data_IF_961006495122
#
_entry.id   IF_961006495122
#
_cell.length_a   1.000
_cell.length_b   1.000
_cell.length_c   1.000
_cell.angle_alpha   90.00
_cell.angle_beta   90.00
_cell.angle_gamma   90.00
#
_symmetry.space_group_name_H-M   'P 1'
#
loop_
_entity.id
_entity.type
_entity.pdbx_description
1 polymer ?
#
# COMPACT_ATOMS: atom_id res chain seq x y z
N UNK A 1 10.76 53.44 -2.53
CA UNK A 1 12.50 53.08 -2.02
C UNK A 1 12.13 52.10 -2.50
N UNK A 2 13.35 51.67 -3.36
CA UNK A 2 13.87 50.03 -4.29
C UNK A 2 14.68 49.47 -3.17
N UNK A 3 14.61 48.70 -2.67
CA UNK A 3 15.62 48.35 -1.55
C UNK A 3 16.29 47.15 -2.47
N UNK A 4 17.41 47.27 -2.98
CA UNK A 4 18.66 46.69 -3.54
C UNK A 4 18.83 46.03 -2.81
N UNK A 5 18.48 44.67 -2.34
CA UNK A 5 19.64 43.39 -1.87
C UNK A 5 21.09 43.89 -1.80
N UNK A 6 21.69 43.10 -1.08
CA UNK A 6 22.74 42.87 -1.69
C UNK A 6 23.38 41.45 -2.76
N UNK A 7 23.58 41.81 -3.97
CA UNK A 7 23.24 40.74 -4.85
C UNK A 7 24.21 39.37 -4.79
N UNK A 8 23.61 38.39 -5.29
CA UNK A 8 23.94 36.98 -4.86
C UNK A 8 25.31 36.44 -4.68
N UNK A 9 25.59 35.69 -3.68
CA UNK A 9 26.99 35.30 -3.89
C UNK A 9 27.43 34.64 -4.56
N UNK A 10 26.21 33.67 -4.89
CA UNK A 10 26.26 32.08 -5.49
C UNK A 10 25.48 32.28 -6.74
N UNK A 11 25.53 31.81 -8.14
CA UNK A 11 24.87 31.69 -8.77
C UNK A 11 24.98 30.05 -9.33
N UNK A 12 23.45 29.48 -9.68
CA UNK A 12 23.33 28.10 -10.06
C UNK A 12 22.93 27.82 -11.08
N UNK A 13 23.53 27.08 -12.16
CA UNK A 13 23.01 26.26 -13.15
C UNK A 13 23.16 25.33 -13.59
N UNK A 14 22.41 24.28 -14.32
CA UNK A 14 23.15 22.64 -14.89
C UNK A 14 24.04 22.57 -15.96
N UNK A 15 24.27 21.74 -15.84
CA UNK A 15 25.47 21.10 -16.80
C UNK A 15 24.40 20.94 -18.19
N UNK A 16 25.07 21.20 -19.33
CA UNK A 16 24.49 21.10 -20.39
C UNK A 16 24.45 19.71 -20.94
N UNK A 17 25.04 18.41 -20.15
CA UNK A 17 24.82 17.25 -20.60
C UNK A 17 23.99 16.70 -19.81
N UNK A 18 24.52 16.10 -18.46
CA UNK A 18 24.01 15.78 -17.77
C UNK A 18 22.97 16.29 -17.03
N UNK A 19 22.70 17.74 -16.77
CA UNK A 19 22.03 18.17 -16.13
C UNK A 19 21.99 18.31 -14.64
N UNK A 20 23.75 18.17 -14.01
CA UNK A 20 23.97 18.14 -12.65
C UNK A 20 23.82 19.68 -12.34
N UNK A 21 23.21 20.24 -10.84
CA UNK A 21 22.93 21.17 -10.61
C UNK A 21 24.74 21.93 -10.37
N UNK A 22 25.50 22.92 -11.17
CA UNK A 22 26.60 23.13 -10.53
C UNK A 22 26.54 24.74 -10.01
N UNK A 23 26.81 24.84 -8.72
CA UNK A 23 27.26 26.40 -8.15
C UNK A 23 28.49 26.49 -8.13
N UNK A 24 28.49 28.17 -8.11
CA UNK A 24 29.79 28.84 -8.39
C UNK A 24 29.65 30.99 -7.72
N UNK A 25 30.54 30.99 -7.53
CA UNK A 25 30.89 31.87 -6.82
C UNK A 25 30.50 33.59 -8.01
N UNK A 26 29.72 34.24 -8.16
CA UNK A 26 29.55 35.41 -9.01
C UNK A 26 30.92 35.70 -9.47
N UNK A 27 32.11 35.94 -9.02
CA UNK A 27 33.07 36.50 -9.54
C UNK A 27 34.15 35.51 -10.72
N UNK A 28 33.20 33.73 -10.85
CA UNK A 28 33.44 33.02 -12.08
C UNK A 28 32.51 33.52 -12.91
N UNK A 29 31.66 34.00 -13.14
CA UNK A 29 30.81 34.05 -14.03
C UNK A 29 31.79 34.63 -15.73
N UNK A 30 31.51 33.98 -16.72
CA UNK A 30 32.20 33.65 -17.70
C UNK A 30 33.48 33.08 -17.85
N UNK A 31 33.82 32.39 -16.65
CA UNK A 31 34.77 31.28 -16.62
C UNK A 31 34.11 29.54 -17.43
N UNK A 32 35.03 29.34 -17.99
CA UNK A 32 34.97 28.00 -18.47
C UNK A 32 35.13 26.70 -17.29
N UNK A 33 34.20 26.08 -16.71
CA UNK A 33 34.94 24.70 -15.58
C UNK A 33 34.05 23.43 -16.18
N UNK A 34 34.59 22.42 -15.70
CA UNK A 34 34.55 20.87 -16.03
C UNK A 34 33.26 20.59 -14.71
N UNK A 35 32.44 20.10 -15.53
CA UNK A 35 31.34 19.06 -14.41
C UNK A 35 31.78 18.00 -13.94
N UNK A 36 31.61 18.20 -12.65
CA UNK A 36 32.49 16.73 -11.89
C UNK A 36 31.66 15.24 -12.18
N UNK A 37 30.25 15.43 -12.67
CA UNK A 37 30.10 13.84 -12.98
C UNK A 37 30.04 13.84 -14.30
N UNK A 38 30.23 14.52 -15.29
CA UNK A 38 30.35 14.47 -16.30
C UNK A 38 31.57 14.42 -17.86
N UNK A 39 32.53 15.81 -16.76
CA UNK A 39 34.11 16.23 -17.21
C UNK A 39 33.38 16.92 -18.25
N UNK A 40 32.31 17.38 -19.00
CA UNK A 40 31.47 18.30 -19.89
C UNK A 40 31.92 19.97 -19.35
N UNK A 41 32.98 20.29 -19.98
CA UNK A 41 32.79 22.00 -19.99
C UNK A 41 32.11 22.80 -20.08
N UNK A 42 31.54 23.61 -18.76
CA UNK A 42 30.76 24.96 -19.19
C UNK A 42 30.95 25.84 -18.97
N UNK A 43 30.47 26.84 -19.17
CA UNK A 43 30.48 28.20 -19.48
C UNK A 43 29.77 29.12 -18.17
N UNK A 44 29.96 29.57 -16.81
CA UNK A 44 28.95 30.11 -15.80
C UNK A 44 28.76 30.96 -16.43
N UNK A 45 27.08 31.30 -16.32
CA UNK A 45 26.32 32.37 -16.94
C UNK A 45 26.19 33.44 -15.89
N UNK A 46 25.82 34.79 -16.73
CA UNK A 46 26.00 35.71 -15.36
C UNK A 46 24.43 35.70 -14.79
N UNK A 47 24.27 35.68 -13.18
CA UNK A 47 23.28 35.21 -12.46
C UNK A 47 21.78 35.90 -12.98
N UNK A 48 20.44 35.53 -13.05
CA UNK A 48 19.20 36.10 -13.31
C UNK A 48 19.34 37.04 -12.68
N UNK A 49 18.91 37.80 -13.40
CA UNK A 49 18.44 39.18 -12.46
C UNK A 49 16.95 39.30 -11.93
N UNK A 50 16.96 38.44 -10.79
CA UNK A 50 15.45 38.01 -10.51
C UNK A 50 14.35 39.58 -10.45
N UNK A 51 13.96 40.01 -11.58
CA UNK A 51 12.59 40.67 -11.58
C UNK A 51 12.10 40.70 -10.49
N UNK A 52 11.71 41.77 -9.94
CA UNK A 52 11.11 42.02 -8.67
C UNK A 52 9.63 41.26 -9.30
N UNK A 53 9.08 40.37 -9.07
CA UNK A 53 7.80 40.12 -9.05
C UNK A 53 7.09 40.91 -8.20
N UNK A 54 6.01 41.84 -8.95
CA UNK A 54 5.57 42.64 -8.84
C UNK A 54 4.19 42.41 -8.01
N UNK A 55 4.61 42.33 -6.18
CA UNK A 55 4.15 41.74 -5.24
C UNK A 55 2.43 42.06 -6.04
N UNK A 56 1.81 40.87 -5.28
CA UNK A 56 0.44 40.71 -6.09
C UNK A 56 -0.37 41.90 -4.76
N UNK A 57 -0.99 42.58 -5.65
CA UNK A 57 -1.63 44.01 -4.61
C UNK A 57 -2.31 43.41 -3.64
N UNK A 58 -2.85 42.30 -3.27
CA UNK A 58 -3.17 41.77 -2.43
C UNK A 58 -2.48 41.93 -1.28
N UNK A 59 -1.05 42.09 -1.35
CA UNK A 59 -0.17 42.02 -0.06
C UNK A 59 0.25 43.90 0.09
N UNK A 60 -0.28 44.93 -0.30
CA UNK A 60 -0.12 45.86 -0.49
C UNK A 60 -1.59 47.07 -0.15
N UNK A 61 -2.75 46.11 0.30
CA UNK A 61 -3.83 46.48 0.81
C UNK A 61 -4.82 46.09 1.63
N UNK A 62 -5.75 46.44 2.08
CA UNK A 62 -6.71 45.75 3.31
C UNK A 62 -7.60 44.93 2.36
N UNK A 63 -7.01 44.03 1.28
CA UNK A 63 -7.92 43.11 0.93
C UNK A 63 -8.95 42.08 1.76
N UNK A 64 -8.57 41.85 2.94
CA UNK A 64 -8.98 40.82 4.20
C UNK A 64 -9.69 42.07 5.76
N UNK A 65 -10.38 42.83 4.90
CA UNK A 65 -11.12 43.38 6.50
C UNK A 65 -12.00 42.32 6.47
N UNK A 66 -11.91 41.85 7.57
CA UNK A 66 -12.41 40.78 8.78
C UNK A 66 -13.63 41.42 8.82
N UNK A 67 -15.25 41.22 7.94
CA UNK A 67 -16.07 41.99 7.85
C UNK A 67 -17.07 41.44 9.25
N UNK A 68 -16.95 42.66 9.96
CA UNK A 68 -17.75 42.07 11.77
C UNK A 68 -18.82 40.94 11.48
N UNK A 69 -19.36 40.28 12.09
CA UNK A 69 -20.26 39.62 12.53
C UNK A 69 -21.17 39.81 12.03
N UNK A 70 -21.74 41.40 11.75
CA UNK A 70 -23.07 41.84 11.36
C UNK A 70 -22.78 43.00 10.13
N UNK A 71 -21.78 43.07 10.16
CA UNK A 71 -21.29 44.13 8.78
C UNK A 71 -21.22 43.40 7.44
N UNK A 72 -21.66 41.96 7.03
CA UNK A 72 -21.13 41.32 6.12
C UNK A 72 -22.34 41.43 5.02
N UNK A 73 -21.29 42.06 3.84
CA UNK A 73 -22.57 42.15 2.57
C UNK A 73 -22.74 40.95 1.95
N UNK A 74 -24.66 41.20 1.91
CA UNK A 74 -25.12 40.39 1.51
C UNK A 74 -24.70 39.36 0.20
N UNK A 75 -24.37 37.90 -0.19
CA UNK A 75 -23.96 37.52 -0.98
C UNK A 75 -24.66 37.98 -2.11
N UNK A 76 -25.05 37.96 -2.54
CA UNK A 76 -25.92 38.53 -3.93
C UNK A 76 -24.80 39.79 -3.85
N UNK A 77 -24.37 40.94 -3.26
CA UNK A 77 -23.82 42.12 -3.63
C UNK A 77 -22.12 41.61 -3.64
N UNK A 78 -22.30 40.72 -3.00
CA UNK A 78 -20.79 40.00 -2.92
C UNK A 78 -20.27 39.81 -4.28
N UNK A 79 -21.32 38.90 -4.98
CA UNK A 79 -21.28 38.09 -6.34
C UNK A 79 -21.34 38.99 -6.90
N UNK A 80 -22.10 40.43 -6.76
CA UNK A 80 -22.09 41.60 -8.05
C UNK A 80 -20.87 42.68 -8.12
N UNK A 81 -20.20 42.35 -6.75
CA UNK A 81 -18.81 43.45 -6.54
C UNK A 81 -17.70 42.49 -7.42
N UNK A 82 -17.83 41.07 -7.75
CA UNK A 82 -16.50 40.38 -7.90
C UNK A 82 -16.55 40.36 -9.05
N UNK A 83 -15.51 40.72 -9.91
CA UNK A 83 -15.33 41.10 -10.89
C UNK A 83 -15.42 39.70 -12.02
N UNK A 84 -16.73 39.54 -12.78
CA UNK A 84 -16.94 38.39 -14.04
C UNK A 84 -16.00 37.77 -14.78
N UNK A 85 -15.14 36.93 -14.49
CA UNK A 85 -13.61 35.81 -14.42
C UNK A 85 -13.83 35.10 -15.91
N UNK A 86 -13.73 35.11 -16.89
CA UNK A 86 -13.62 34.27 -18.02
C UNK A 86 -12.83 33.18 -17.61
N UNK A 87 -12.85 32.22 -17.79
CA UNK A 87 -12.12 30.98 -18.06
C UNK A 87 -11.15 30.88 -19.16
N UNK A 88 -9.96 30.67 -19.64
CA UNK A 88 -9.36 30.46 -20.92
C UNK A 88 -8.07 29.32 -21.13
N UNK A 89 -7.97 28.36 -21.86
CA UNK A 89 -7.13 27.36 -21.82
C UNK A 89 -6.22 27.78 -22.82
N UNK A 90 -5.18 27.76 -21.98
CA UNK A 90 -3.76 28.06 -23.08
C UNK A 90 -3.65 26.41 -24.36
N UNK A 91 -3.91 27.18 -25.21
CA UNK A 91 -4.03 25.83 -26.68
C UNK A 91 -2.51 25.00 -26.67
N UNK A 92 -1.61 25.47 -26.04
CA UNK A 92 -0.15 24.42 -25.95
C UNK A 92 -0.28 24.14 -25.19
N UNK A 93 -0.73 24.02 -23.71
CA UNK A 93 -0.06 23.70 -22.80
C UNK A 93 -1.27 23.30 -21.35
N UNK A 94 -2.54 23.45 -22.22
CA UNK A 94 -4.09 23.70 -21.41
C UNK A 94 -3.72 24.22 -20.20
N UNK A 95 -3.10 25.11 -20.05
CA UNK A 95 -3.14 26.04 -18.59
C UNK A 95 -4.36 26.52 -18.40
N UNK A 96 -5.21 26.15 -17.38
CA UNK A 96 -6.60 27.46 -17.25
C UNK A 96 -6.08 28.60 -16.71
N UNK A 97 -6.04 29.60 -17.34
CA UNK A 97 -6.18 31.33 -17.04
C UNK A 97 -7.37 31.89 -16.84
N UNK A 98 -7.86 32.67 -15.93
CA UNK A 98 -8.85 33.53 -16.28
C UNK A 98 -8.36 35.12 -16.42
N UNK A 99 -9.48 35.15 -17.54
CA UNK A 99 -9.07 36.90 -17.56
C UNK A 99 -10.67 37.80 -17.71
N UNK A 100 -10.29 38.94 -17.40
CA UNK A 100 -11.45 39.78 -17.33
C UNK A 100 -12.21 40.51 -18.37
N UNK A 101 -13.50 40.50 -18.28
CA UNK A 101 -14.30 40.91 -19.49
C UNK A 101 -13.68 42.22 -20.13
N UNK A 102 -12.87 42.93 -19.61
CA UNK A 102 -12.16 44.20 -20.60
C UNK A 102 -10.77 43.17 -21.41
N UNK A 103 -10.57 42.21 -21.23
CA UNK A 103 -9.55 41.51 -22.14
C UNK A 103 -10.02 40.76 -23.47
N UNK A 104 -11.58 40.51 -23.48
CA UNK A 104 -11.89 40.29 -24.61
C UNK A 104 -11.24 40.62 -25.52
N UNK A 105 -11.07 39.30 -26.71
CA UNK A 105 -10.44 40.31 -28.00
C UNK A 105 -9.25 40.73 -27.94
N UNK A 106 -8.15 40.63 -26.50
CA UNK A 106 -6.98 41.02 -26.37
C UNK A 106 -6.17 39.19 -26.49
N UNK A 107 -5.01 39.29 -26.59
CA UNK A 107 -4.00 37.92 -25.73
C UNK A 107 -3.17 37.97 -24.74
N UNK A 108 -3.51 37.25 -24.49
CA UNK A 108 -3.32 36.61 -22.20
C UNK A 108 -1.74 35.81 -22.74
N UNK A 109 -0.81 35.92 -22.08
CA UNK A 109 0.29 34.90 -22.14
C UNK A 109 0.34 34.35 -20.57
N UNK A 110 0.19 32.60 -21.56
CA UNK A 110 0.22 31.52 -20.09
C UNK A 110 1.56 31.98 -19.50
N UNK A 111 1.16 31.79 -17.91
CA UNK A 111 2.11 31.70 -17.17
C UNK A 111 3.07 30.68 -17.01
N UNK A 112 2.32 29.34 -17.70
CA UNK A 112 3.78 28.44 -17.42
C UNK A 112 4.83 27.77 -18.86
N UNK A 113 4.12 28.36 -19.96
CA UNK A 113 4.51 27.65 -21.45
C UNK A 113 5.07 29.42 -22.04
N UNK A 114 4.26 30.55 -21.85
CA UNK A 114 4.72 31.71 -22.62
C UNK A 114 3.42 32.25 -23.76
N UNK A 115 2.70 31.32 -23.96
CA UNK A 115 2.54 31.04 -25.27
C UNK A 115 1.17 32.54 -25.12
N UNK A 116 0.91 32.66 -26.04
CA UNK A 116 -0.25 34.15 -26.64
C UNK A 116 -1.42 33.62 -26.42
N UNK A 117 -2.13 33.39 -26.06
CA UNK A 117 -3.70 32.88 -26.08
C UNK A 117 -5.04 33.64 -26.62
N UNK A 118 -5.55 34.34 -27.72
CA UNK A 118 -6.64 34.92 -27.58
C UNK A 118 -7.65 34.91 -26.76
N UNK A 119 -8.41 35.68 -25.81
CA UNK A 119 -9.33 35.29 -25.01
C UNK A 119 -10.35 35.57 -25.96
N UNK A 120 -11.58 34.91 -25.92
CA UNK A 120 -12.84 34.54 -27.05
C UNK A 120 -13.75 34.50 -25.40
N UNK A 121 -14.64 35.74 -25.95
CA UNK A 121 -16.12 35.44 -24.77
C UNK A 121 -16.42 33.77 -25.27
N UNK A 122 -16.72 33.19 -24.08
CA UNK A 122 -17.44 32.18 -24.36
C UNK A 122 -19.24 32.17 -25.07
N UNK A 123 -19.18 30.76 -26.05
CA UNK A 123 -20.69 30.88 -26.20
C UNK A 123 -21.72 30.98 -25.32
N UNK A 124 -22.16 32.13 -25.63
CA UNK A 124 -23.94 32.25 -24.15
C UNK A 124 -23.89 30.91 -24.24
N UNK A 125 -23.93 30.19 -23.15
CA UNK A 125 -24.64 29.35 -23.32
C UNK A 125 -26.49 29.64 -23.37
N UNK A 126 -27.15 28.69 -24.01
CA UNK A 126 -28.65 29.25 -24.24
C UNK A 126 -29.00 29.36 -22.73
N UNK A 127 -29.26 30.25 -21.89
CA UNK A 127 -30.13 30.59 -21.06
C UNK A 127 -31.49 29.69 -20.54
N UNK A 128 -31.20 28.69 -20.00
CA UNK A 128 -32.53 27.68 -20.20
C UNK A 128 -33.43 28.93 -18.93
N UNK A 129 -34.43 29.26 -19.81
CA UNK A 129 -34.77 30.44 -18.36
C UNK A 129 -35.95 29.83 -17.49
N UNK A 130 -35.94 29.83 -16.14
CA UNK A 130 -36.57 29.40 -15.41
C UNK A 130 -37.77 28.90 -16.54
N UNK A 131 -38.62 27.44 -15.81
CA UNK A 131 -39.57 27.40 -17.18
C UNK A 131 -40.28 27.38 -15.86
N UNK A 132 -41.28 28.61 -16.04
CA UNK A 132 -41.95 29.61 -15.32
C UNK A 132 -43.27 28.41 -15.62
N UNK A 133 -43.70 27.50 -14.25
CA UNK A 133 -44.87 27.04 -14.81
C UNK A 133 -46.13 28.22 -14.29
N UNK A 134 -47.35 27.79 -15.71
CA UNK A 134 -48.27 29.19 -15.63
C UNK A 134 -48.86 28.80 -14.25
N UNK A 135 -49.47 29.93 -13.71
CA UNK A 135 -50.14 29.88 -12.70
C UNK A 135 -51.18 29.26 -12.92
N UNK A 136 -51.40 27.92 -12.05
CA UNK A 136 -52.65 27.01 -12.15
C UNK A 136 -52.06 25.52 -12.39
N UNK A 137 -50.87 25.26 -12.75
CA UNK A 137 -51.10 23.70 -13.32
C UNK A 137 -50.01 23.30 -11.80
N UNK A 138 -50.68 22.21 -11.07
CA UNK A 138 -49.75 21.41 -9.86
C UNK A 138 -48.57 20.86 -10.87
N UNK A 139 -47.79 20.61 -9.92
CA UNK A 139 -46.66 20.52 -10.52
C UNK A 139 -46.52 19.14 -10.88
N UNK A 140 -46.75 18.45 -11.69
CA UNK A 140 -47.31 16.89 -12.23
C UNK A 140 -45.37 16.69 -13.31
N UNK A 141 -44.50 16.24 -11.67
CA UNK A 141 -43.26 15.93 -11.67
C UNK A 141 -43.50 14.42 -12.52
N UNK A 142 -42.67 14.84 -14.21
CA UNK A 142 -42.46 13.72 -15.08
C UNK A 142 -42.16 12.59 -14.36
N UNK A 143 -42.76 11.48 -14.28
CA UNK A 143 -41.83 10.36 -13.49
C UNK A 143 -40.65 10.15 -14.49
N UNK A 144 -40.16 10.47 -15.55
CA UNK A 144 -38.83 10.39 -16.41
C UNK A 144 -38.41 11.23 -15.70
N UNK A 145 -38.50 12.33 -15.41
CA UNK A 145 -37.65 13.46 -14.48
C UNK A 145 -37.18 13.16 -13.13
N UNK A 146 -37.63 11.99 -12.73
CA UNK A 146 -37.46 11.45 -11.30
C UNK A 146 -35.54 11.57 -11.14
N UNK A 147 -35.06 12.05 -9.93
CA UNK A 147 -33.61 11.77 -10.10
C UNK A 147 -33.21 10.61 -10.21
N UNK A 148 -32.25 10.67 -10.96
CA UNK A 148 -31.86 8.64 -11.36
C UNK A 148 -31.80 8.25 -10.38
N UNK A 149 -31.53 7.28 -9.32
CA UNK A 149 -31.48 7.01 -8.13
C UNK A 149 -30.36 7.10 -7.95
N UNK A 150 -29.74 7.54 -7.42
CA UNK A 150 -27.95 7.50 -6.85
C UNK A 150 -27.81 6.53 -7.13
N UNK A 151 -26.16 6.42 -7.76
CA UNK A 151 -25.61 5.13 -8.03
C UNK A 151 -24.76 4.72 -7.23
N UNK A 152 -25.35 3.60 -6.70
CA UNK A 152 -25.34 2.81 -5.22
C UNK A 152 -24.13 3.07 -4.92
N UNK A 153 -23.25 3.39 -3.93
CA UNK A 153 -21.99 3.20 -3.64
C UNK A 153 -20.88 2.11 -3.88
N UNK A 154 -20.58 1.82 -4.95
CA UNK A 154 -19.88 0.57 -5.06
C UNK A 154 -18.64 0.18 -3.79
N UNK A 155 -18.60 -0.63 -3.06
CA UNK A 155 -17.76 -1.09 -2.03
C UNK A 155 -16.83 -0.93 -2.75
N UNK A 156 -15.59 -0.44 -1.04
CA UNK A 156 -14.55 -0.10 -1.59
C UNK A 156 -13.05 -0.92 -2.36
N UNK A 157 -13.71 -2.16 -2.02
CA UNK A 157 -12.99 -3.21 -2.86
C UNK A 157 -13.37 -3.25 -4.34
N UNK A 158 -14.62 -3.05 -4.80
CA UNK A 158 -15.09 -3.09 -6.29
C UNK A 158 -14.14 -1.79 -6.95
N UNK A 159 -13.79 -0.82 -5.95
CA UNK A 159 -13.19 0.54 -6.97
C UNK A 159 -11.90 0.39 -6.97
N UNK A 160 -11.46 -0.56 -6.13
CA UNK A 160 -9.90 -0.37 -5.81
C UNK A 160 -9.83 -1.50 -6.54
N UNK A 161 -10.33 -2.69 -7.23
CA UNK A 161 -10.44 -3.45 -8.42
C UNK A 161 -10.27 -2.41 -9.55
N UNK A 162 -11.68 -1.98 -9.89
CA UNK A 162 -11.64 -1.14 -10.99
C UNK A 162 -10.56 -0.06 -11.51
N UNK A 163 -9.91 0.78 -10.18
CA UNK A 163 -8.56 1.15 -10.50
C UNK A 163 -7.66 0.07 -10.60
N UNK A 164 -6.98 -0.82 -10.52
CA UNK A 164 -5.87 -1.64 -10.72
C UNK A 164 -6.11 -2.03 -11.75
N UNK A 165 -7.50 -2.26 -12.16
CA UNK A 165 -7.76 -2.85 -13.61
C UNK A 165 -7.32 -1.35 -14.83
N UNK A 166 -8.02 -0.41 -14.56
CA UNK A 166 -7.36 0.88 -15.19
C UNK A 166 -6.30 0.75 -15.67
N UNK A 167 -5.55 1.02 -14.21
CA UNK A 167 -3.49 0.82 -14.50
C UNK A 167 -3.78 -0.13 -15.03
N UNK A 168 -3.75 -1.21 -15.25
CA UNK A 168 -3.31 -1.97 -16.09
C UNK A 168 -3.17 -1.83 -17.45
N UNK A 169 -4.60 -1.55 -17.50
CA UNK A 169 -5.11 -1.51 -19.04
C UNK A 169 -4.29 0.21 -19.45
N UNK A 170 -4.15 1.25 -18.56
CA UNK A 170 -2.81 2.20 -19.56
C UNK A 170 -1.18 1.51 -19.43
N UNK A 171 -1.16 0.96 -18.60
CA UNK A 171 0.22 0.08 -18.48
C UNK A 171 0.53 -0.77 -19.89
N UNK A 172 -0.79 -1.68 -20.14
CA UNK A 172 -0.86 -2.18 -21.61
C UNK A 172 -0.73 -1.32 -23.20
N UNK A 173 -1.58 -0.28 -22.87
CA UNK A 173 -1.50 0.77 -23.67
C UNK A 173 -0.23 1.52 -23.67
N UNK A 174 0.05 2.10 -23.11
CA UNK A 174 1.78 2.30 -23.02
C UNK A 174 3.04 1.37 -23.08
N UNK A 175 2.82 -0.08 -23.27
CA UNK A 175 3.40 -1.06 -23.72
C UNK A 175 3.34 -1.31 -25.45
N UNK A 176 1.78 -1.26 -25.79
CA UNK A 176 0.92 -1.59 -27.18
C UNK A 176 1.93 -0.40 -28.04
N UNK A 177 2.18 1.46 -27.00
CA UNK A 177 2.99 2.05 -28.39
C UNK A 177 4.58 1.60 -28.65
N UNK A 178 5.06 0.41 -28.55
CA UNK A 178 6.38 0.38 -29.24
C UNK A 178 6.23 -0.41 -30.44
N UNK A 179 6.72 0.26 -31.28
CA UNK A 179 7.21 -0.22 -32.76
C UNK A 179 6.64 -1.47 -33.15
N UNK A 180 5.60 -1.56 -34.22
CA UNK A 180 5.24 -2.61 -35.18
C UNK A 180 5.97 -3.76 -35.22
N UNK A 181 7.49 -3.48 -35.39
CA UNK A 181 8.13 -4.48 -35.92
C UNK A 181 8.78 -5.44 -35.01
N UNK A 182 8.13 -5.96 -33.96
CA UNK A 182 8.39 -6.49 -32.51
C UNK A 182 7.31 -7.44 -32.29
N UNK A 183 5.93 -7.07 -32.99
CA UNK A 183 4.49 -8.15 -32.28
C UNK A 183 4.46 -9.15 -32.76
N UNK A 184 5.43 -10.01 -33.72
CA UNK A 184 5.40 -11.32 -33.47
C UNK A 184 5.94 -12.14 -32.35
N UNK A 185 7.00 -11.68 -31.74
CA UNK A 185 7.83 -12.05 -30.63
C UNK A 185 7.23 -11.63 -29.39
N UNK A 186 6.40 -10.57 -29.43
CA UNK A 186 5.49 -10.38 -28.93
C UNK A 186 4.79 -11.38 -28.42
N UNK A 187 3.61 -11.64 -29.20
CA UNK A 187 3.25 -12.67 -29.53
C UNK A 187 2.95 -14.00 -29.44
N UNK A 188 4.30 -14.47 -29.63
CA UNK A 188 4.77 -15.50 -29.14
C UNK A 188 5.34 -15.64 -27.04
N UNK A 189 5.83 -14.99 -26.92
CA UNK A 189 6.11 -14.38 -25.27
C UNK A 189 4.68 -14.72 -24.72
N UNK A 190 3.34 -14.04 -24.93
CA UNK A 190 2.41 -14.08 -24.50
C UNK A 190 1.82 -14.96 -24.85
N UNK A 191 1.27 -15.80 -25.81
CA UNK A 191 1.21 -17.24 -26.03
C UNK A 191 1.94 -18.52 -24.91
N UNK A 192 3.27 -18.09 -25.10
CA UNK A 192 4.18 -19.03 -24.52
C UNK A 192 3.69 -18.86 -22.76
N UNK A 193 3.77 -17.45 -22.06
CA UNK A 193 3.57 -16.98 -20.88
C UNK A 193 1.99 -17.36 -20.52
N UNK A 194 1.10 -17.59 -21.14
CA UNK A 194 -0.33 -18.04 -21.19
C UNK A 194 -0.31 -19.23 -21.01
N UNK A 195 -0.10 -20.15 -22.14
CA UNK A 195 0.21 -21.52 -21.94
C UNK A 195 1.18 -22.20 -20.85
N UNK A 196 2.34 -21.05 -20.56
CA UNK A 196 2.68 -21.44 -19.23
C UNK A 196 1.89 -21.24 -17.72
N UNK A 197 0.86 -20.71 -17.83
CA UNK A 197 -0.71 -19.97 -16.94
C UNK A 197 -1.14 -21.42 -16.57
N UNK A 198 -1.14 -21.91 -17.49
CA UNK A 198 -2.36 -22.88 -17.52
C UNK A 198 -2.34 -24.24 -17.87
N UNK A 199 -0.50 -24.95 -17.14
CA UNK A 199 -0.13 -25.80 -16.64
C UNK A 199 -0.53 -26.12 -15.12
N UNK A 200 -1.51 -27.24 -14.36
CA UNK A 200 -1.53 -27.40 -13.37
C UNK A 200 -0.87 -27.85 -12.39
N UNK A 201 0.08 -27.54 -11.50
CA UNK A 201 1.18 -27.80 -11.55
C UNK A 201 0.70 -28.62 -10.09
N UNK A 202 0.77 -30.09 -10.58
CA UNK A 202 0.87 -31.29 -10.13
C UNK A 202 0.78 -31.29 -8.47
N UNK A 203 1.75 -30.54 -7.95
CA UNK A 203 2.37 -29.98 -6.31
C UNK A 203 2.57 -28.73 -6.72
N UNK A 204 1.65 -27.93 -6.65
CA UNK A 204 1.71 -26.61 -6.48
C UNK A 204 1.57 -25.74 -5.06
N UNK A 205 1.55 -26.44 -4.03
CA UNK A 205 2.26 -26.02 -2.73
C UNK A 205 4.06 -26.43 -2.64
N UNK A 206 4.29 -27.19 -3.65
CA UNK A 206 6.01 -27.83 -2.99
C UNK A 206 6.80 -27.44 -4.28
N UNK A 207 6.13 -27.09 -5.22
CA UNK A 207 6.81 -26.45 -6.26
C UNK A 207 6.97 -25.01 -6.54
N UNK A 208 8.48 -24.66 -6.38
CA UNK A 208 8.38 -22.99 -6.52
C UNK A 208 8.52 -22.37 -5.33
N UNK A 209 8.46 -22.47 -4.36
CA UNK A 209 7.90 -21.94 -3.50
C UNK A 209 9.52 -21.44 -2.76
N UNK A 210 10.29 -21.76 -2.89
CA UNK A 210 12.15 -21.13 -2.52
C UNK A 210 12.30 -19.94 -3.78
N UNK A 211 11.81 -20.03 -4.68
CA UNK A 211 12.06 -19.11 -6.37
C UNK A 211 11.66 -17.40 -5.30
N UNK A 212 10.33 -17.38 -5.06
CA UNK A 212 10.08 -16.07 -4.44
C UNK A 212 10.63 -15.84 -3.25
N UNK A 213 11.20 -16.38 -2.05
CA UNK A 213 12.09 -16.52 -1.05
C UNK A 213 13.73 -16.04 -1.04
N UNK A 214 13.78 -16.48 -2.30
CA UNK A 214 15.24 -16.23 -2.92
C UNK A 214 15.39 -14.93 -3.38
N UNK A 215 14.46 -14.34 -3.80
CA UNK A 215 14.65 -12.91 -4.26
C UNK A 215 15.46 -11.60 -3.11
N UNK A 216 16.09 -10.99 -3.69
CA UNK A 216 16.60 -10.34 -3.28
C UNK A 216 15.65 -8.89 -1.99
N UNK A 217 14.67 -8.68 -2.52
CA UNK A 217 13.53 -8.04 -1.64
C UNK A 217 13.58 -8.59 -0.53
N UNK A 218 13.10 -10.12 -0.62
CA UNK A 218 12.85 -11.20 0.48
C UNK A 218 13.75 -11.23 1.49
N UNK A 219 15.20 -11.33 0.86
CA UNK A 219 16.24 -12.03 1.57
C UNK A 219 16.84 -11.05 2.43
N UNK A 220 16.69 -9.65 1.86
CA UNK A 220 17.17 -8.06 2.94
C UNK A 220 15.91 -8.06 4.22
N UNK A 221 14.38 -8.04 3.54
CA UNK A 221 13.87 -8.37 4.78
C UNK A 221 14.04 -9.38 5.81
N UNK A 222 14.16 -10.69 5.15
CA UNK A 222 14.80 -11.35 6.09
C UNK A 222 15.47 -11.74 6.95
N UNK A 223 16.95 -10.96 6.74
CA UNK A 223 17.78 -10.97 7.23
C UNK A 223 16.92 -9.71 8.61
N UNK A 224 16.76 -8.33 7.97
CA UNK A 224 16.98 -7.05 8.87
C UNK A 224 15.40 -7.88 10.09
N UNK A 225 14.30 -8.44 9.75
CA UNK A 225 13.73 -8.84 10.66
C UNK A 225 13.86 -10.23 11.52
N UNK A 226 14.94 -10.81 10.57
CA UNK A 226 15.26 -11.87 12.10
C UNK A 226 16.42 -10.95 12.98
N UNK A 227 17.08 -10.14 12.36
CA UNK A 227 17.96 -9.88 13.40
C UNK A 227 17.47 -8.91 14.77
N UNK A 228 16.08 -8.60 13.80
CA UNK A 228 15.25 -7.84 14.47
C UNK A 228 15.26 -8.55 15.84
N UNK A 229 14.44 -9.68 15.42
CA UNK A 229 13.73 -10.63 16.38
C UNK A 229 14.69 -11.52 17.68
N UNK A 230 16.16 -11.48 16.70
CA UNK A 230 17.15 -11.66 18.28
C UNK A 230 17.16 -10.60 19.15
N UNK A 231 17.14 -9.76 18.83
CA UNK A 231 17.14 -8.46 19.81
C UNK A 231 15.48 -8.96 20.57
N UNK A 232 14.85 -8.49 19.89
CA UNK A 232 13.49 -9.07 20.55
C UNK A 232 13.31 -9.96 21.37
N UNK A 233 13.66 -10.88 21.32
CA UNK A 233 14.18 -12.07 22.07
C UNK A 233 14.62 -12.09 23.12
N UNK A 234 15.92 -11.57 23.06
CA UNK A 234 17.26 -11.35 23.73
C UNK A 234 16.50 -10.43 24.99
N UNK A 235 15.95 -9.17 24.73
CA UNK A 235 15.77 -8.23 25.69
C UNK A 235 14.38 -9.02 26.76
N UNK A 236 13.74 -10.12 26.16
CA UNK A 236 12.74 -10.70 26.74
C UNK A 236 12.89 -11.36 27.49
N UNK A 237 14.15 -12.82 26.83
CA UNK A 237 15.11 -13.39 27.88
C UNK A 237 16.10 -12.99 28.87
N UNK A 238 16.34 -11.51 29.15
CA UNK A 238 16.68 -11.05 30.08
C UNK A 238 15.77 -10.52 31.06
N UNK A 239 14.51 -10.37 30.61
CA UNK A 239 13.22 -9.63 31.59
C UNK A 239 12.40 -11.07 32.09
N UNK A 240 12.94 -12.57 31.64
CA UNK A 240 12.12 -13.74 32.24
C UNK A 240 12.57 -14.05 32.98
N UNK A 241 14.32 -13.79 33.36
CA UNK A 241 15.25 -14.11 34.75
C UNK A 241 14.63 -14.36 36.00
N UNK A 242 15.37 -15.01 36.78
CA UNK A 242 14.90 -14.95 38.16
C UNK A 242 15.28 -13.88 38.89
N UNK A 243 14.93 -12.86 39.69
CA UNK A 243 15.87 -11.97 40.43
C UNK A 243 16.38 -12.29 41.85
N UNK A 244 17.67 -12.32 41.35
CA UNK A 244 18.65 -12.75 42.14
C UNK A 244 19.05 -11.01 43.21
N UNK A 245 18.57 -9.70 42.92
CA UNK A 245 18.46 -9.25 43.77
C UNK A 245 17.48 -7.68 43.74
N UNK A 246 16.81 -6.66 44.15
CA UNK A 246 15.53 -5.80 44.47
C UNK A 246 16.28 -4.97 43.19
N UNK A 247 17.43 -4.46 42.82
CA UNK A 247 18.15 -3.86 41.96
C UNK A 247 17.61 -4.81 40.17
N UNK A 248 17.66 -5.85 40.53
CA UNK A 248 17.61 -6.92 38.95
C UNK A 248 16.21 -6.95 38.78
N UNK A 249 15.02 -6.95 39.89
CA UNK A 249 13.63 -6.96 39.28
C UNK A 249 13.39 -5.72 38.78
N UNK A 250 14.18 -4.26 38.75
CA UNK A 250 13.65 -3.18 38.36
C UNK A 250 13.93 -3.04 36.79
N UNK A 251 15.33 -3.67 36.85
CA UNK A 251 15.95 -3.85 35.58
C UNK A 251 15.34 -4.71 34.42
N UNK A 252 14.58 -5.80 35.23
CA UNK A 252 13.80 -6.85 34.59
C UNK A 252 12.22 -6.52 33.96
N UNK A 253 11.75 -5.61 34.96
CA UNK A 253 10.34 -5.22 34.54
C UNK A 253 10.61 -3.96 33.31
N UNK A 254 11.34 -2.84 33.00
CA UNK A 254 11.90 -2.18 32.53
C UNK A 254 12.59 -3.25 30.76
N UNK A 255 13.42 -4.13 30.61
CA UNK A 255 13.95 -4.93 29.66
C UNK A 255 12.35 -5.85 28.91
N UNK A 256 11.28 -6.30 29.66
CA UNK A 256 10.06 -6.91 29.75
C UNK A 256 9.24 -5.69 28.90
N UNK A 257 9.25 -4.54 29.59
CA UNK A 257 8.27 -3.41 28.38
C UNK A 257 9.26 -2.77 27.36
N UNK A 258 10.63 -3.24 27.41
CA UNK A 258 11.10 -2.88 26.32
C UNK A 258 10.76 -3.51 25.16
N UNK A 259 11.23 -5.18 25.23
CA UNK A 259 10.52 -6.11 24.55
C UNK A 259 9.02 -6.52 23.99
N UNK A 260 8.32 -5.77 24.92
CA UNK A 260 6.85 -5.73 24.50
C UNK A 260 7.01 -4.88 23.12
N UNK A 261 7.25 -3.44 23.41
CA UNK A 261 7.05 -2.35 22.48
C UNK A 261 7.68 -2.85 21.29
N UNK A 262 8.94 -3.21 21.59
CA UNK A 262 9.47 -3.75 20.38
C UNK A 262 9.33 -5.30 19.58
N UNK A 263 8.21 -6.08 20.66
CA UNK A 263 7.62 -7.16 19.77
C UNK A 263 6.44 -6.19 19.26
N UNK A 264 5.86 -5.69 19.19
CA UNK A 264 4.33 -4.86 18.65
C UNK A 264 5.08 -4.32 17.78
N UNK A 265 6.30 -3.54 17.24
CA UNK A 265 6.87 -2.86 16.52
C UNK A 265 7.60 -4.07 15.22
N UNK A 266 8.25 -4.86 15.68
CA UNK A 266 8.79 -5.99 14.87
C UNK A 266 7.29 -6.62 14.50
N UNK A 267 6.66 -7.02 15.06
CA UNK A 267 5.09 -7.98 14.60
C UNK A 267 4.34 -7.03 13.44
N UNK A 268 4.31 -5.77 13.24
CA UNK A 268 3.61 -4.58 12.71
C UNK A 268 4.40 -4.94 11.43
N UNK A 269 5.66 -4.92 11.54
CA UNK A 269 6.64 -5.36 10.10
C UNK A 269 6.90 -6.12 9.66
N UNK A 270 7.03 -7.12 10.58
CA UNK A 270 6.45 -9.17 9.49
C UNK A 270 5.24 -9.27 9.15
N UNK A 271 4.11 -8.59 9.96
CA UNK A 271 2.68 -8.64 9.09
C UNK A 271 2.29 -8.63 7.63
N UNK A 272 2.87 -6.74 7.72
CA UNK A 272 3.29 -6.08 6.46
C UNK A 272 3.67 -7.44 5.28
N UNK A 273 4.93 -7.91 5.73
CA UNK A 273 5.44 -9.03 4.86
C UNK A 273 4.93 -10.22 4.37
N UNK A 274 4.55 -10.90 5.60
CA UNK A 274 3.43 -11.78 5.63
C UNK A 274 2.05 -11.52 4.71
N UNK A 275 1.53 -10.80 4.70
CA UNK A 275 0.08 -10.17 3.80
C UNK A 275 0.65 -10.11 2.71
N UNK A 276 2.03 -9.32 2.26
CA UNK A 276 2.09 -9.13 1.29
C UNK A 276 2.71 -10.56 0.10
N UNK A 277 3.25 -11.06 1.02
CA UNK A 277 3.86 -12.86 0.49
C UNK A 277 2.52 -13.58 -0.01
N UNK A 278 1.06 -13.70 0.93
CA UNK A 278 0.03 -13.94 0.74
C UNK A 278 -0.61 -13.79 -0.16
N UNK A 279 -0.83 -12.17 -0.28
CA UNK A 279 -1.56 -12.17 -1.68
C UNK A 279 -1.12 -12.31 -2.86
N UNK A 280 0.22 -11.74 -3.24
CA UNK A 280 1.04 -12.06 -4.46
C UNK A 280 0.66 -13.57 -4.76
N UNK A 281 0.92 -14.13 -3.32
CA UNK A 281 1.09 -15.94 -3.65
C UNK A 281 -0.62 -16.15 -4.18
N UNK A 282 -1.63 -15.52 -3.36
CA UNK A 282 -3.01 -15.33 -4.03
C UNK A 282 -3.30 -15.34 -5.20
N UNK A 283 -2.68 -14.54 -5.67
CA UNK A 283 -2.60 -13.87 -7.02
C UNK A 283 -1.93 -14.66 -8.53
N UNK A 284 -0.92 -16.06 -7.84
CA UNK A 284 -0.43 -16.80 -8.61
C UNK A 284 0.67 -16.16 -8.85
N UNK A 285 1.47 -15.20 -8.21
CA UNK A 285 2.28 -14.67 -8.60
C UNK A 285 3.58 -15.59 -8.17
N UNK A 286 4.89 -15.65 -8.80
CA UNK A 286 6.31 -16.30 -8.59
C UNK A 286 7.57 -15.20 -7.59
N UNK A 287 7.11 -14.10 -7.93
CA UNK A 287 7.87 -13.01 -7.49
C UNK A 287 7.41 -12.38 -6.45
N UNK A 288 7.53 -11.26 -5.92
CA UNK A 288 7.47 -10.53 -4.80
C UNK A 288 7.47 -8.79 -5.74
N UNK A 289 6.05 -9.03 -6.54
CA UNK A 289 5.89 -7.66 -7.45
C UNK A 289 5.92 -5.98 -6.52
N UNK A 290 4.87 -6.34 -5.60
CA UNK A 290 5.22 -4.93 -5.02
C UNK A 290 5.24 -4.79 -3.25
N UNK A 291 6.17 -4.89 -2.94
CA UNK A 291 6.84 -4.83 -1.70
C UNK A 291 6.32 -4.29 -0.60
N UNK A 292 5.82 -4.29 0.54
CA UNK A 292 5.36 -3.26 1.15
C UNK A 292 6.09 -1.70 1.86
N UNK A 293 5.65 -1.05 1.47
CA UNK A 293 6.18 0.23 1.54
C UNK A 293 6.79 0.46 3.49
N UNK A 294 7.67 1.40 3.27
CA UNK A 294 8.47 1.88 4.38
C UNK A 294 7.25 2.56 5.47
N UNK A 295 6.27 2.76 5.08
CA UNK A 295 5.18 3.30 6.11
C UNK A 295 4.70 2.99 7.67
N UNK A 296 5.19 3.17 8.58
CA UNK A 296 5.07 2.17 9.83
C UNK A 296 2.93 2.32 9.98
N UNK A 297 2.79 3.67 9.42
CA UNK A 297 0.93 3.42 9.91
C UNK A 297 0.18 2.55 9.23
N UNK A 298 0.79 2.36 7.59
CA UNK A 298 0.02 1.10 7.10
C UNK A 298 0.65 -0.54 7.79
N UNK A 299 1.58 -0.53 8.07
CA UNK A 299 1.83 -1.52 8.69
C UNK A 299 0.88 -1.91 10.07
N UNK A 300 -0.08 -0.54 10.78
CA UNK A 300 -0.60 -1.41 11.65
C UNK A 300 -1.59 -1.87 11.08
N UNK A 301 -2.56 -1.01 9.85
CA UNK A 301 -3.82 -1.62 9.87
C UNK A 301 -3.40 -3.15 9.35
N UNK A 302 -2.38 -3.45 8.60
CA UNK A 302 -2.31 -5.45 7.90
C UNK A 302 -2.13 -5.82 9.30
N UNK A 303 -1.50 -5.47 10.31
CA UNK A 303 -1.11 -5.94 11.75
C UNK A 303 -2.65 -6.71 12.33
N UNK A 304 -3.70 -5.76 12.29
CA UNK A 304 -4.52 -6.38 12.68
C UNK A 304 -5.64 -7.17 12.02
N UNK A 305 -5.07 -7.60 10.75
CA UNK A 305 -5.77 -8.86 10.22
C UNK A 305 -5.35 -10.08 10.71
N UNK A 306 -3.37 -9.91 11.29
CA UNK A 306 -2.92 -11.05 11.81
C UNK A 306 -3.49 -11.19 13.37
N UNK A 307 -3.80 -10.34 14.13
CA UNK A 307 -3.73 -10.18 15.55
C UNK A 307 -5.00 -10.57 15.60
N UNK A 308 -6.24 -10.45 15.05
CA UNK A 308 -7.56 -10.66 15.44
C UNK A 308 -7.73 -11.97 15.21
N UNK A 309 -7.39 -12.43 13.70
CA UNK A 309 -7.43 -14.12 12.82
C UNK A 309 -6.77 -15.02 14.23
N UNK A 310 -5.25 -14.36 14.55
CA UNK A 310 -4.45 -14.81 15.85
C UNK A 310 -5.14 -15.20 16.92
N UNK A 311 -5.82 -14.34 17.70
CA UNK A 311 -6.84 -14.45 18.93
C UNK A 311 -8.17 -14.79 18.89
N UNK A 312 -8.49 -14.71 17.38
CA UNK A 312 -9.98 -15.09 17.37
C UNK A 312 -10.01 -16.79 17.07
N UNK A 313 -9.11 -17.59 16.53
CA UNK A 313 -8.34 -18.96 16.31
C UNK A 313 -8.09 -19.45 17.72
N UNK A 314 -7.08 -18.63 18.66
CA UNK A 314 -6.34 -19.15 19.83
C UNK A 314 -7.44 -19.51 20.90
N UNK A 315 -8.50 -18.84 21.20
CA UNK A 315 -9.33 -18.56 21.99
C UNK A 315 -10.24 -19.87 21.82
N UNK A 316 -10.83 -20.46 21.04
CA UNK A 316 -11.12 -22.43 20.58
C UNK A 316 -10.50 -23.24 21.02
N UNK A 317 -9.44 -22.76 20.25
CA UNK A 317 -8.16 -23.76 20.59
C UNK A 317 -7.45 -23.83 21.59
N UNK A 318 -7.49 -22.83 22.82
CA UNK A 318 -7.33 -22.96 24.01
C UNK A 318 -8.52 -23.43 24.74
N UNK A 319 -9.37 -23.35 24.52
CA UNK A 319 -10.89 -23.64 24.98
C UNK A 319 -10.74 -25.07 24.80
N UNK A 320 -10.36 -25.70 23.40
CA UNK A 320 -10.38 -27.26 23.21
C UNK A 320 -9.30 -28.06 24.40
N UNK A 321 -8.51 -27.32 24.20
CA UNK A 321 -6.88 -27.88 24.82
C UNK A 321 -6.94 -27.90 26.28
N UNK A 322 -7.66 -26.74 26.90
CA UNK A 322 -7.79 -27.23 28.58
C UNK A 322 -8.97 -27.98 28.51
N UNK A 323 -10.07 -28.76 27.69
CA UNK A 323 -10.93 -29.53 28.21
C UNK A 323 -10.38 -30.58 27.96
N UNK A 324 -10.15 -30.62 26.51
CA UNK A 324 -9.10 -32.27 26.67
C UNK A 324 -8.17 -32.44 27.60
N UNK A 325 -7.47 -31.38 28.12
CA UNK A 325 -6.04 -31.77 29.70
C UNK A 325 -7.24 -31.97 30.55
N UNK A 326 -8.22 -31.88 30.87
CA UNK A 326 -8.69 -31.82 32.05
C UNK A 326 -9.82 -33.54 31.71
N UNK A 327 -10.25 -33.70 30.74
CA UNK A 327 -10.17 -35.39 29.89
C UNK A 327 -9.29 -35.99 30.79
N UNK A 328 -8.26 -35.83 29.87
CA UNK A 328 -6.87 -36.51 29.86
C UNK A 328 -6.53 -36.70 31.16
N UNK A 329 -6.24 -35.53 32.12
CA UNK A 329 -6.35 -35.58 33.31
C UNK A 329 -7.02 -36.72 34.09
N UNK A 330 -8.13 -37.04 34.48
CA UNK A 330 -9.16 -38.08 34.61
C UNK A 330 -8.73 -39.42 33.88
N UNK A 331 -8.12 -39.51 33.09
CA UNK A 331 -8.04 -40.77 32.36
C UNK A 331 -6.18 -41.62 33.05
N UNK A 332 -5.33 -40.43 33.03
CA UNK A 332 -3.56 -40.93 33.31
C UNK A 332 -3.22 -38.89 33.33
N UNK A 333 -2.37 -39.24 34.62
CA UNK A 333 -1.70 -38.08 34.77
C UNK A 333 -0.37 -37.99 33.31
N UNK A 334 0.13 -39.07 32.77
CA UNK A 334 1.12 -39.01 32.08
C UNK A 334 0.24 -38.23 30.71
N UNK A 335 -0.62 -38.09 30.44
CA UNK A 335 -1.40 -37.17 29.19
C UNK A 335 -1.60 -35.82 28.94
N UNK A 336 -1.60 -35.51 30.43
CA UNK A 336 -1.63 -33.73 30.39
C UNK A 336 -0.85 -32.95 30.38
N UNK A 337 0.20 -33.08 29.53
CA UNK A 337 1.43 -32.60 28.73
C UNK A 337 1.11 -32.83 27.47
N UNK A 338 0.03 -33.44 26.72
CA UNK A 338 -0.38 -33.38 25.62
C UNK A 338 -1.45 -31.88 25.28
N UNK A 339 -1.84 -31.08 26.07
CA UNK A 339 -2.88 -30.58 26.64
C UNK A 339 -2.46 -29.33 25.56
N UNK A 340 -1.06 -28.37 25.92
CA UNK A 340 -0.27 -27.17 24.49
C UNK A 340 -0.49 -27.73 23.62
N UNK A 341 0.00 -29.31 23.18
CA UNK A 341 0.39 -29.72 22.06
C UNK A 341 -0.43 -29.54 21.04
N UNK A 342 -2.37 -30.07 21.55
CA UNK A 342 -3.78 -30.30 21.50
C UNK A 342 -3.94 -28.78 20.72
N UNK A 343 -3.84 -27.46 21.75
CA UNK A 343 -3.61 -26.44 21.73
C UNK A 343 -3.36 -25.67 20.75
N UNK A 344 -1.91 -25.84 20.62
CA UNK A 344 -1.07 -25.22 19.65
C UNK A 344 -1.78 -26.13 18.48
N UNK A 345 -1.75 -27.22 18.09
CA UNK A 345 -2.21 -28.33 17.18
C UNK A 345 -3.65 -27.29 16.19
N UNK A 346 -4.30 -27.27 17.54
CA UNK A 346 -5.97 -26.63 17.13
C UNK A 346 -5.72 -25.23 16.62
N UNK A 347 -5.36 -24.47 17.15
CA UNK A 347 -4.56 -22.71 16.38
C UNK A 347 -4.02 -22.63 15.16
N UNK A 348 -2.78 -24.01 15.23
CA UNK A 348 -2.66 -23.75 13.01
C UNK A 348 -3.52 -24.39 12.45
N UNK A 349 -4.54 -25.16 12.96
CA UNK A 349 -5.78 -25.85 12.24
C UNK A 349 -6.81 -24.49 11.80
N UNK A 350 -7.03 -23.68 12.88
CA UNK A 350 -8.07 -22.41 13.02
C UNK A 350 -7.62 -21.53 12.13
N UNK A 351 -6.42 -21.23 12.57
CA UNK A 351 -5.58 -20.17 11.91
C UNK A 351 -5.19 -19.47 10.51
N UNK A 352 -5.54 -20.72 9.34
CA UNK A 352 -5.49 -20.41 8.36
C UNK A 352 -6.90 -20.10 7.71
N UNK A 353 -7.88 -20.83 8.42
CA UNK A 353 -9.60 -20.23 7.80
C UNK A 353 -10.01 -18.47 8.43
N UNK A 354 -9.64 -18.53 9.58
CA UNK A 354 -9.66 -17.35 10.38
C UNK A 354 -9.07 -16.03 9.07
N UNK A 355 -8.18 -16.16 8.60
CA UNK A 355 -6.98 -14.80 8.33
C UNK A 355 -7.46 -15.14 6.59
N UNK A 356 -7.54 -16.80 6.07
CA UNK A 356 -8.34 -16.21 4.91
C UNK A 356 -9.72 -15.90 4.93
N UNK A 357 -10.39 -15.91 6.00
CA UNK A 357 -11.85 -15.67 5.62
C UNK A 357 -11.67 -14.04 5.75
N UNK A 358 -11.12 -13.40 6.61
CA UNK A 358 -11.13 -12.05 6.86
C UNK A 358 -10.43 -10.91 5.79
N UNK A 359 -9.88 -11.85 4.57
CA UNK A 359 -9.00 -11.27 3.49
C UNK A 359 -10.23 -11.40 2.41
N UNK A 360 -10.59 -12.49 2.44
CA UNK A 360 -12.42 -12.70 1.31
C UNK A 360 -13.62 -11.45 1.95
N UNK A 361 -13.99 -11.29 2.96
CA UNK A 361 -14.43 -10.14 3.22
C UNK A 361 -13.97 -8.83 3.14
N UNK A 362 -12.66 -8.81 2.85
CA UNK A 362 -11.72 -7.84 3.22
C UNK A 362 -11.73 -6.66 4.16
N UNK A 363 -11.60 -7.36 5.92
CA UNK A 363 -12.48 -6.71 6.94
C UNK A 363 -11.67 -7.44 8.09
N UNK A 364 -10.53 -7.07 8.84
CA UNK A 364 -10.33 -7.84 10.19
C UNK A 364 -10.90 -8.02 10.92
N UNK A 365 -12.26 -7.94 10.98
CA UNK A 365 -13.26 -8.13 12.04
C UNK A 365 -14.13 -10.16 11.83
N UNK A 366 -14.36 -10.07 10.19
CA UNK A 366 -14.85 -10.73 9.54
C UNK A 366 -14.09 -12.44 9.93
N UNK A 367 -13.95 -13.09 10.73
CA UNK A 367 -13.34 -13.92 11.63
C UNK A 367 -13.73 -15.33 10.27
N UNK A 368 -14.76 -15.12 10.19
CA UNK A 368 -15.94 -16.56 9.21
C UNK A 368 -16.21 -16.19 7.72
N UNK A 369 -15.97 -16.79 6.73
CA UNK A 369 -16.72 -16.50 5.72
C UNK A 369 -17.43 -18.08 5.47
N UNK A 370 -18.25 -17.96 4.76
CA UNK A 370 -19.29 -19.08 4.46
C UNK A 370 -18.79 -20.00 3.62
N UNK A 371 -18.13 -18.97 2.45
CA UNK A 371 -17.30 -19.56 1.13
C UNK A 371 -16.39 -20.22 1.94
N UNK A 372 -15.34 -20.07 2.52
CA UNK A 372 -14.43 -20.40 3.04
C UNK A 372 -14.85 -21.54 3.80
N UNK A 373 -15.36 -21.77 4.71
CA UNK A 373 -16.26 -22.94 5.45
C UNK A 373 -17.31 -23.89 4.40
N UNK A 374 -17.59 -23.37 3.33
CA UNK A 374 -17.80 -24.61 2.13
C UNK A 374 -17.06 -25.10 1.75
N UNK A 375 -15.14 -24.38 0.97
CA UNK A 375 -14.60 -25.08 0.43
C UNK A 375 -13.84 -26.09 1.40
N UNK A 376 -13.91 -25.83 2.75
CA UNK A 376 -13.29 -26.60 3.84
C UNK A 376 -13.64 -27.81 3.91
N UNK A 377 -15.13 -28.63 3.01
CA UNK A 377 -15.69 -29.62 2.66
C UNK A 377 -16.05 -29.98 1.76
N UNK A 378 -15.75 -29.04 0.67
CA UNK A 378 -15.87 -29.40 -1.05
C UNK A 378 -14.22 -29.69 -1.14
N UNK A 379 -13.10 -29.02 -1.08
CA UNK A 379 -12.24 -29.22 -1.46
C UNK A 379 -11.44 -29.38 -0.63
N UNK A 380 -11.71 -30.94 0.59
CA UNK A 380 -10.93 -30.90 1.62
C UNK A 380 -9.57 -31.58 1.38
N UNK A 381 -9.44 -32.36 0.10
CA UNK A 381 -7.78 -33.21 -0.24
C UNK A 381 -6.90 -31.87 -0.25
N UNK A 382 -7.27 -30.76 -0.56
CA UNK A 382 -6.09 -29.56 -0.89
C UNK A 382 -5.65 -28.98 0.51
N UNK A 383 -6.82 -28.37 0.97
CA UNK A 383 -6.57 -28.38 2.52
C UNK A 383 -5.80 -29.65 3.76
N UNK A 384 -6.21 -30.84 3.12
CA UNK A 384 -5.53 -31.68 4.01
C UNK A 384 -4.09 -31.87 3.52
N UNK A 385 -3.31 -31.65 2.41
CA UNK A 385 -2.23 -31.53 1.99
C UNK A 385 -1.24 -30.77 2.56
N UNK A 386 -2.24 -28.86 2.50
CA UNK A 386 -1.54 -27.78 2.77
C UNK A 386 -1.14 -28.13 4.89
N UNK A 387 -2.45 -28.65 5.04
CA UNK A 387 -2.05 -29.32 6.49
C UNK A 387 -0.76 -30.04 6.86
N UNK A 388 -0.87 -31.07 6.43
CA UNK A 388 0.30 -31.88 5.99
C UNK A 388 1.63 -31.39 6.01
N UNK A 389 1.87 -30.40 4.63
CA UNK A 389 3.20 -29.39 3.95
C UNK A 389 3.38 -28.49 5.43
N UNK A 390 2.37 -27.93 6.26
CA UNK A 390 2.51 -26.85 7.18
C UNK A 390 2.82 -27.50 8.31
N UNK A 391 3.11 -28.87 8.92
CA UNK A 391 2.97 -29.15 9.80
C UNK A 391 4.09 -30.12 9.98
N UNK A 392 4.65 -30.22 8.74
CA UNK A 392 6.29 -30.84 8.53
C UNK A 392 6.96 -29.64 8.46
N UNK A 393 6.77 -28.78 7.80
CA UNK A 393 7.56 -27.52 7.65
C UNK A 393 7.69 -27.20 9.15
N UNK A 394 6.33 -26.59 10.01
CA UNK A 394 6.64 -26.00 11.40
C UNK A 394 7.57 -27.32 12.78
N UNK A 395 6.72 -28.43 12.46
CA UNK A 395 7.77 -29.67 13.15
C UNK A 395 9.06 -29.50 13.02
N UNK A 396 9.58 -29.57 11.38
CA UNK A 396 11.17 -29.52 11.47
C UNK A 396 11.86 -28.11 11.90
N UNK A 397 11.36 -27.49 11.69
CA UNK A 397 11.91 -25.64 11.90
C UNK A 397 11.80 -26.25 13.69
N UNK A 398 10.69 -26.46 14.33
CA UNK A 398 10.50 -26.80 15.57
C UNK A 398 11.79 -27.43 16.23
N UNK A 399 11.85 -28.54 15.86
CA UNK A 399 12.77 -29.67 15.60
C UNK A 399 14.23 -29.27 16.11
N UNK A 400 14.61 -28.52 14.77
CA UNK A 400 16.08 -28.25 14.37
C UNK A 400 16.33 -27.10 14.98
N UNK A 401 15.19 -26.73 15.88
CA UNK A 401 15.65 -25.12 16.54
C UNK A 401 15.48 -26.01 18.22
N UNK A 402 14.91 -26.51 18.96
CA UNK A 402 15.01 -27.36 20.21
C UNK A 402 16.20 -28.37 19.81
N UNK A 403 16.87 -29.07 18.70
CA UNK A 403 18.18 -29.49 18.73
C UNK A 403 19.34 -28.67 18.68
N UNK A 404 19.34 -27.33 18.08
CA UNK A 404 20.17 -26.32 17.79
C UNK A 404 20.43 -25.72 19.62
N UNK A 405 19.46 -25.36 20.34
CA UNK A 405 19.41 -24.55 21.28
C UNK A 405 19.98 -25.73 22.44
N UNK A 406 19.75 -26.86 22.38
CA UNK A 406 20.75 -27.85 23.06
C UNK A 406 21.66 -28.77 22.97
N UNK A 407 22.12 -28.11 21.80
CA UNK A 407 23.88 -28.62 21.48
C UNK A 407 24.62 -27.08 21.58
N UNK A 408 24.13 -26.20 21.95
CA UNK A 408 24.84 -24.61 21.85
C UNK A 408 23.95 -23.95 21.76
N UNK A 409 24.08 -23.23 23.50
CA UNK A 409 23.23 -22.29 23.64
C UNK A 409 23.71 -20.67 22.92
N UNK A 410 24.66 -20.56 22.52
CA UNK A 410 24.62 -19.70 21.41
C UNK A 410 24.55 -19.62 20.13
N UNK A 411 24.08 -21.11 19.63
CA UNK A 411 23.49 -21.30 18.25
C UNK A 411 21.93 -21.07 18.70
N UNK A 412 21.32 -20.97 19.78
CA UNK A 412 20.24 -20.95 19.90
C UNK A 412 19.54 -19.64 19.23
N UNK A 413 20.45 -18.39 18.94
CA UNK A 413 20.08 -17.00 18.53
C UNK A 413 19.92 -17.51 17.11
N UNK A 414 20.44 -18.69 16.24
CA UNK A 414 20.20 -18.84 15.32
C UNK A 414 18.55 -19.60 14.91
N UNK A 415 18.12 -19.67 15.91
CA UNK A 415 16.91 -19.98 16.00
C UNK A 415 15.40 -19.50 15.28
N UNK A 416 15.85 -17.84 15.69
CA UNK A 416 15.35 -16.98 15.40
C UNK A 416 15.29 -16.69 14.03
N UNK A 417 16.22 -17.22 12.87
CA UNK A 417 16.08 -16.53 11.63
C UNK A 417 15.34 -17.61 10.90
N UNK A 418 15.68 -19.11 11.74
CA UNK A 418 15.29 -20.26 10.73
C UNK A 418 13.66 -20.62 11.19
N UNK A 419 13.09 -19.76 12.60
CA UNK A 419 11.63 -19.51 12.68
C UNK A 419 11.31 -18.70 11.74
N UNK A 420 11.52 -17.13 11.74
CA UNK A 420 10.94 -17.02 10.52
C UNK A 420 11.10 -17.37 9.14
N UNK A 421 12.17 -17.42 8.63
CA UNK A 421 12.43 -18.06 7.32
C UNK A 421 10.44 -19.76 7.43
N UNK A 422 10.35 -20.26 7.79
CA UNK A 422 9.84 -20.59 7.95
C UNK A 422 8.32 -20.45 8.41
N UNK A 423 7.99 -19.39 8.76
CA UNK A 423 7.16 -18.48 8.99
C UNK A 423 6.34 -17.57 7.23
N UNK A 424 7.93 -17.35 6.57
CA UNK A 424 7.48 -16.67 5.25
C UNK A 424 7.08 -17.80 4.36
N UNK A 425 7.52 -19.08 4.72
CA UNK A 425 7.24 -20.32 3.47
C UNK A 425 5.72 -20.70 4.07
N UNK A 426 5.75 -20.50 5.59
CA UNK A 426 4.15 -20.64 5.33
C UNK A 426 3.16 -19.95 5.00
N UNK A 427 3.30 -18.34 5.21
CA UNK A 427 2.31 -17.66 4.83
C UNK A 427 2.54 -17.55 2.86
N UNK A 428 3.70 -18.11 2.14
CA UNK A 428 3.52 -18.56 1.08
C UNK A 428 2.92 -19.60 0.44
N UNK A 429 3.11 -20.82 1.26
CA UNK A 429 1.95 -22.07 1.10
C UNK A 429 0.38 -21.25 0.89
N UNK A 430 0.16 -20.51 2.63
CA UNK A 430 -1.26 -20.36 2.83
C UNK A 430 -2.01 -19.78 1.14
N UNK A 431 -1.03 -18.49 0.90
CA UNK A 431 -1.38 -17.70 -0.36
C UNK A 431 -1.60 -18.97 -1.95
N UNK A 432 -0.90 -19.65 -1.94
CA UNK A 432 -1.24 -20.56 -2.82
C UNK A 432 -2.46 -21.36 -2.29
N UNK A 433 -2.34 -21.87 -1.54
CA UNK A 433 -3.88 -22.72 -1.08
C UNK A 433 -5.20 -21.51 -1.43
N UNK A 434 -4.63 -20.13 -0.93
CA UNK A 434 -5.96 -19.28 -1.33
C UNK A 434 -6.34 -19.29 -2.77
N UNK A 435 -4.65 -19.18 -3.51
CA UNK A 435 -5.00 -19.80 -5.55
C UNK A 435 -5.84 -20.57 -5.92
N UNK A 436 -5.49 -21.85 -5.56
CA UNK A 436 -6.30 -22.98 -5.42
C UNK A 436 -7.79 -23.36 -5.49
N UNK A 437 -8.08 -22.29 -4.20
CA UNK A 437 -9.08 -22.22 -3.63
C UNK A 437 -10.33 -21.52 -5.08
N UNK A 438 -9.85 -20.66 -5.13
CA UNK A 438 -10.58 -19.04 -6.01
C UNK A 438 -10.42 -20.25 -7.33
N UNK A 439 -9.82 -20.79 -7.94
CA UNK A 439 -10.00 -21.61 -9.18
C UNK A 439 -10.85 -22.78 -9.21
N UNK A 440 -11.11 -23.53 -7.84
CA UNK A 440 -11.68 -24.89 -7.92
C UNK A 440 -13.22 -23.90 -7.68
N UNK A 441 -13.44 -22.57 -7.08
CA UNK A 441 -15.11 -22.05 -7.04
C UNK A 441 -15.55 -21.86 -8.37
N UNK A 442 -14.44 -20.99 -9.21
CA UNK A 442 -14.90 -20.53 -10.35
C UNK A 442 -15.25 -21.18 -11.57
N UNK A 443 -14.84 -22.65 -11.29
CA UNK A 443 -15.24 -23.70 -12.01
C UNK A 443 -16.48 -24.52 -11.32
N UNK A 444 -17.11 -24.14 -10.36
CA UNK A 444 -18.25 -24.55 -9.18
C UNK A 444 -19.75 -23.72 -9.73
N UNK A 445 -19.07 -22.64 -10.45
CA UNK A 445 -20.04 -21.27 -10.32
C UNK A 445 -20.42 -21.55 -12.30
N UNK A 446 -19.56 -21.88 -13.31
CA UNK A 446 -19.95 -21.77 -14.22
C UNK A 446 -20.27 -23.21 -14.76
N UNK A 447 -20.02 -24.09 -13.75
CA UNK A 447 -20.99 -25.81 -14.06
C UNK A 447 -22.68 -25.55 -13.44
N UNK A 448 -22.69 -24.27 -13.09
CA UNK A 448 -24.44 -24.10 -11.99
C UNK A 448 -25.12 -22.94 -13.07
N UNK A 449 -24.49 -22.67 -14.61
CA UNK A 449 -24.87 -22.04 -15.14
C UNK A 449 -25.29 -22.65 -16.31
#
# INVERSE_FOLDING_TARGET
MSSTGPPPEYTSFGCTLCGTRLSFRVKYVGKKTKCPDCGRVNVIPPPEVKRAVPKPLAMEGEQFELWGVDEAPLPAEQIAKQPTLIPVSCRLCYTLMYAREAHLGKQAKCPDCGTKTLIKRPAAEPTSGPVGVPDGQEYQLDPTSAPTPRPVPKPVAVRQAEIREAERRAYEEKEGGTSDSDAPRKKKRKKKRAALREQPVKFPLVQRVPAMLLTAPILIRWFVLSVFLVVVSSFGSFGAGDAASKFHAVAMVCFFVISCILGILWLAAASAVWLAILTESADGHDELHNPPSTDFVEWIGEAMYFLISAVASAVPAALIGKAMTQLAESLSPSVADLGPVLAGTGWLLAFPVAILSSLEQGSPMAVFSPKIGKSLLTCLPTWLLYYAETMLLIGAAAAGSVWLIGRHPLLGMAAAPVLFAATLLYFRLLGRLAWQLSELTSIEIEGAE
#
